data_IF_601437609841
#
_entry.id   IF_601437609841
#
_cell.length_a   1.000
_cell.length_b   1.000
_cell.length_c   1.000
_cell.angle_alpha   90.00
_cell.angle_beta   90.00
_cell.angle_gamma   90.00
#
_symmetry.space_group_name_H-M   'P 1'
#
loop_
_entity.id
_entity.type
_entity.pdbx_description
1 polymer ?
#
# COMPACT_ATOMS: atom_id res chain seq x y z
N UNK A 1 -16.23 -17.32 -4.38
CA UNK A 1 -16.06 -15.67 -4.55
C UNK A 1 -17.07 -14.70 -4.67
N UNK A 2 -17.76 -14.38 -4.01
CA UNK A 2 -18.73 -12.89 -3.96
C UNK A 2 -17.76 -11.64 -3.81
N UNK A 3 -17.30 -10.95 -4.53
CA UNK A 3 -17.06 -9.23 -4.94
C UNK A 3 -18.13 -8.91 -4.37
N UNK A 4 -18.09 -8.29 -3.08
CA UNK A 4 -19.53 -7.37 -2.90
C UNK A 4 -18.23 -6.26 -1.84
N UNK A 5 -18.38 -5.34 -1.55
CA UNK A 5 -19.58 -4.28 -2.45
C UNK A 5 -18.90 -3.21 -2.29
N UNK A 6 -19.79 -1.80 -3.26
CA UNK A 6 -19.32 -0.43 -3.60
C UNK A 6 -18.25 0.45 -3.19
N UNK A 7 -17.83 1.30 -3.20
CA UNK A 7 -16.83 2.40 -2.93
C UNK A 7 -17.74 2.72 -1.98
N UNK A 8 -17.69 2.72 -0.40
CA UNK A 8 -18.26 3.49 0.64
C UNK A 8 -18.00 5.26 0.25
N UNK A 9 -18.34 6.03 -0.54
CA UNK A 9 -18.35 7.25 -1.23
C UNK A 9 -17.74 7.94 -0.18
N UNK A 10 -16.59 8.96 0.04
CA UNK A 10 -16.33 10.13 0.91
C UNK A 10 -17.38 10.78 0.92
N UNK A 11 -17.75 11.36 1.83
CA UNK A 11 -18.86 11.76 2.48
C UNK A 11 -18.51 13.64 3.25
N UNK A 12 -19.08 14.57 2.58
CA UNK A 12 -18.68 15.66 3.25
C UNK A 12 -19.61 16.21 4.71
N UNK A 13 -19.45 16.09 5.61
CA UNK A 13 -19.73 16.66 7.23
C UNK A 13 -19.49 18.06 7.82
N UNK A 14 -20.01 17.92 9.12
CA UNK A 14 -19.89 19.42 9.64
C UNK A 14 -19.71 18.89 11.15
N UNK A 15 -18.74 19.21 11.77
CA UNK A 15 -18.17 18.91 13.05
C UNK A 15 -18.30 20.12 14.35
N UNK A 16 -19.03 19.85 14.60
CA UNK A 16 -19.59 21.53 15.27
C UNK A 16 -19.22 22.77 14.49
N UNK A 17 -18.25 23.49 14.13
CA UNK A 17 -18.52 24.56 13.06
C UNK A 17 -17.53 24.26 11.90
N UNK A 18 -16.68 23.17 12.20
CA UNK A 18 -15.77 22.83 11.22
C UNK A 18 -16.52 21.95 10.13
N UNK A 19 -15.60 22.30 8.72
CA UNK A 19 -16.25 20.85 7.40
C UNK A 19 -15.03 20.00 7.74
N UNK A 20 -16.04 18.70 7.35
CA UNK A 20 -15.11 17.58 7.45
C UNK A 20 -15.60 16.45 6.84
N UNK A 21 -14.67 15.44 6.37
CA UNK A 21 -14.43 14.60 5.52
C UNK A 21 -14.42 13.26 5.97
N UNK A 22 -15.79 12.30 5.74
CA UNK A 22 -15.59 11.34 6.30
C UNK A 22 -15.71 10.02 5.26
N UNK A 23 -14.53 9.24 5.54
CA UNK A 23 -14.04 7.91 4.50
C UNK A 23 -13.93 7.13 5.01
N UNK A 24 -13.92 6.02 4.51
CA UNK A 24 -14.01 4.70 5.08
C UNK A 24 -12.27 4.33 5.75
N UNK A 25 -12.37 3.94 6.39
CA UNK A 25 -10.87 3.49 7.29
C UNK A 25 -9.80 3.07 6.27
N UNK A 26 -10.26 2.37 5.19
CA UNK A 26 -9.45 1.60 4.24
C UNK A 26 -8.77 2.15 3.52
N UNK A 27 -9.60 3.36 2.60
CA UNK A 27 -9.51 3.92 1.54
C UNK A 27 -8.37 5.27 2.47
N UNK A 28 -9.02 5.98 3.51
CA UNK A 28 -7.93 6.65 4.12
C UNK A 28 -6.49 6.19 4.29
N UNK A 29 -6.01 4.85 4.92
CA UNK A 29 -5.02 4.16 5.12
C UNK A 29 -4.34 3.82 3.70
N UNK A 30 -4.78 3.31 2.12
CA UNK A 30 -4.78 3.41 1.18
C UNK A 30 -3.86 4.96 0.74
N UNK A 31 -4.61 6.00 0.82
CA UNK A 31 -4.14 7.37 0.41
C UNK A 31 -2.89 8.44 0.96
N UNK A 32 -2.81 7.26 2.69
CA UNK A 32 -1.66 7.47 3.34
C UNK A 32 -0.47 7.17 3.10
N UNK A 33 -0.49 5.82 2.74
CA UNK A 33 0.69 4.86 2.38
C UNK A 33 0.95 5.09 0.72
N UNK A 34 -0.20 5.69 0.13
CA UNK A 34 -0.08 6.47 -1.09
C UNK A 34 1.02 7.77 -1.29
N UNK A 35 0.73 8.27 -0.41
CA UNK A 35 0.84 9.95 0.16
C UNK A 35 2.80 9.65 0.45
N UNK A 36 2.74 8.53 1.39
CA UNK A 36 4.29 8.14 1.75
C UNK A 36 5.30 7.53 0.97
N UNK A 37 4.63 6.69 -0.15
CA UNK A 37 4.96 6.31 -1.60
C UNK A 37 5.31 7.34 -2.27
N UNK A 38 4.91 8.22 -2.53
CA UNK A 38 5.10 8.82 -3.39
C UNK A 38 6.03 10.60 -2.80
N UNK A 39 6.36 11.09 -1.82
CA UNK A 39 7.36 11.47 -1.17
C UNK A 39 8.97 10.89 -1.10
N UNK A 40 8.83 9.53 -1.71
CA UNK A 40 10.14 8.97 -1.63
C UNK A 40 10.76 9.15 -2.96
N UNK A 41 11.86 10.36 -3.49
CA UNK A 41 12.55 9.91 -4.81
C UNK A 41 13.07 9.00 -5.03
N UNK A 42 13.01 7.80 -4.07
CA UNK A 42 13.91 6.43 -4.38
C UNK A 42 13.04 5.11 -4.84
N UNK A 43 11.43 5.13 -4.11
CA UNK A 43 11.00 4.00 -4.26
C UNK A 43 10.41 3.96 -5.35
N UNK A 44 10.13 4.67 -6.68
CA UNK A 44 10.03 4.30 -8.19
C UNK A 44 11.10 3.47 -8.60
N UNK A 45 12.37 3.77 -8.57
CA UNK A 45 13.53 3.10 -9.08
C UNK A 45 13.43 1.65 -8.14
N UNK A 46 13.16 1.79 -7.13
CA UNK A 46 13.41 0.74 -6.33
C UNK A 46 12.11 -0.46 -6.52
N UNK A 47 10.67 0.29 -6.99
CA UNK A 47 9.80 -0.62 -7.57
C UNK A 47 9.89 -1.46 -8.70
N UNK A 48 10.67 -0.71 -9.79
CA UNK A 48 10.99 -0.76 -10.99
C UNK A 48 12.14 -2.29 -11.20
N UNK A 49 13.44 -1.86 -10.35
CA UNK A 49 13.76 -3.23 -10.11
C UNK A 49 13.33 -3.81 -9.30
N UNK A 50 12.39 -4.36 -8.52
CA UNK A 50 12.34 -5.63 -8.32
C UNK A 50 11.16 -5.84 -9.28
N UNK A 51 10.36 -5.30 -10.11
CA UNK A 51 9.56 -6.04 -11.36
C UNK A 51 10.47 -5.87 -12.13
N UNK A 52 11.79 -5.83 -12.40
CA UNK A 52 12.73 -6.30 -13.37
C UNK A 52 13.53 -7.83 -12.58
N UNK A 53 13.84 -7.92 -11.46
CA UNK A 53 13.98 -9.21 -10.73
C UNK A 53 12.92 -10.31 -10.53
N UNK A 54 11.73 -10.29 -10.15
CA UNK A 54 10.38 -10.67 -10.82
C UNK A 54 11.10 -11.24 -12.06
N UNK A 55 10.85 -10.50 -12.73
CA UNK A 55 10.60 -10.82 -14.54
C UNK A 55 11.85 -12.15 -14.82
N UNK A 56 13.36 -11.60 -14.52
CA UNK A 56 14.41 -12.65 -14.62
C UNK A 56 14.81 -13.43 -13.49
N UNK A 57 13.16 -13.63 -12.58
CA UNK A 57 13.64 -15.17 -11.77
C UNK A 57 14.66 -14.63 -10.74
N UNK A 58 14.82 -13.30 -10.36
CA UNK A 58 16.11 -13.03 -9.18
C UNK A 58 14.79 -13.11 -8.02
N UNK A 59 14.00 -14.11 -7.49
CA UNK A 59 13.71 -14.05 -6.16
C UNK A 59 14.14 -14.99 -5.50
N UNK A 60 13.54 -14.60 -3.71
CA UNK A 60 13.95 -15.42 -3.04
C UNK A 60 12.94 -16.38 -2.45
N UNK A 61 12.79 -17.77 -2.35
CA UNK A 61 11.78 -18.44 -1.06
C UNK A 61 11.66 -18.09 -0.08
N UNK A 62 10.69 -17.90 1.16
CA UNK A 62 10.17 -17.82 2.36
C UNK A 62 11.52 -18.24 3.18
N UNK A 63 12.08 -19.75 2.33
CA UNK A 63 12.74 -20.53 3.34
C UNK A 63 13.99 -19.97 3.15
N UNK A 64 14.37 -19.79 2.04
CA UNK A 64 16.15 -18.95 1.63
C UNK A 64 15.97 -17.49 2.39
N UNK A 65 14.84 -16.89 2.29
CA UNK A 65 15.14 -15.47 3.35
C UNK A 65 15.41 -15.50 4.31
N UNK A 66 14.18 -16.63 4.95
CA UNK A 66 14.93 -17.41 6.69
C UNK A 66 16.10 -17.35 7.08
N UNK A 67 16.42 -18.39 6.32
CA UNK A 67 18.27 -18.98 6.56
C UNK A 67 19.45 -17.51 6.01
N UNK A 68 18.73 -16.84 5.11
CA UNK A 68 19.67 -15.62 4.83
C UNK A 68 19.30 -14.47 5.97
N UNK A 69 18.16 -14.34 6.61
CA UNK A 69 18.35 -13.31 7.85
C UNK A 69 18.36 -14.46 9.47
N UNK A 70 19.13 -16.00 9.01
CA UNK A 70 19.57 -16.45 10.41
C UNK A 70 17.56 -16.61 11.28
N UNK A 71 16.61 -16.45 11.01
CA UNK A 71 15.35 -16.53 11.98
C UNK A 71 14.51 -17.96 11.70
N UNK A 72 15.80 -19.08 11.21
CA UNK A 72 15.45 -20.83 11.86
C UNK A 72 16.83 -21.00 10.97
#
# INVERSE_FOLDING_TARGET
MKRSTAPKTAKAGVLGKLPVVILPLEDYQRMAEDLEMFSSKTLPRRIEKARKEVRTGRVLTLAEVKKKLRLL
#
